data_IF_446199169571
#
_entry.id   IF_446199169571
#
_cell.length_a   1.000
_cell.length_b   1.000
_cell.length_c   1.000
_cell.angle_alpha   90.00
_cell.angle_beta   90.00
_cell.angle_gamma   90.00
#
_symmetry.space_group_name_H-M   'P 1'
#
loop_
_entity.id
_entity.type
_entity.pdbx_description
1 polymer ?
#
# COMPACT_ATOMS: atom_id res chain seq x y z
N UNK A 1 -70.91 19.21 40.12
CA UNK A 1 -71.64 20.38 39.60
C UNK A 1 -70.74 21.39 38.98
N UNK A 2 -71.68 22.18 37.77
CA UNK A 2 -71.21 23.29 37.08
C UNK A 2 -70.03 23.49 36.43
N UNK A 3 -69.76 23.28 35.18
CA UNK A 3 -70.42 24.31 34.20
C UNK A 3 -69.63 25.73 34.15
N UNK A 4 -69.49 26.00 33.40
CA UNK A 4 -69.22 26.73 32.40
C UNK A 4 -68.45 27.48 31.67
N UNK A 5 -67.98 27.56 30.02
CA UNK A 5 -68.49 28.42 29.20
C UNK A 5 -67.46 29.49 29.91
N UNK A 6 -66.77 30.85 28.54
CA UNK A 6 -66.39 30.66 27.13
C UNK A 6 -65.60 31.84 27.09
N UNK A 7 -65.45 32.18 25.50
CA UNK A 7 -65.04 33.66 25.26
C UNK A 7 -63.36 33.80 24.64
N UNK A 8 -62.83 33.23 23.76
CA UNK A 8 -62.90 33.96 22.66
C UNK A 8 -62.78 35.46 22.49
N UNK A 9 -61.25 35.80 21.92
CA UNK A 9 -60.83 36.86 21.14
C UNK A 9 -59.67 37.06 20.31
N UNK A 10 -59.91 36.84 18.95
CA UNK A 10 -59.14 36.24 17.97
C UNK A 10 -57.93 37.57 18.05
N UNK A 11 -56.62 37.64 18.17
CA UNK A 11 -55.51 38.15 17.49
C UNK A 11 -54.25 37.08 17.18
N UNK A 12 -54.42 36.88 15.45
CA UNK A 12 -53.65 36.50 14.79
C UNK A 12 -52.69 37.82 13.76
N UNK A 13 -51.82 38.62 14.45
CA UNK A 13 -51.34 39.50 13.49
C UNK A 13 -49.89 38.75 14.12
N UNK A 14 -48.87 38.05 12.88
CA UNK A 14 -47.74 37.79 12.70
C UNK A 14 -46.76 38.80 12.57
N UNK A 15 -45.22 38.09 13.71
CA UNK A 15 -43.67 38.32 13.03
C UNK A 15 -42.96 37.56 13.89
N UNK A 16 -41.83 37.44 13.54
CA UNK A 16 -40.61 36.87 14.38
C UNK A 16 -40.69 35.50 15.09
N UNK A 17 -40.95 34.46 14.53
CA UNK A 17 -40.50 32.69 15.18
C UNK A 17 -39.17 32.92 14.31
N UNK A 18 -37.82 32.86 15.41
CA UNK A 18 -36.76 32.70 15.53
C UNK A 18 -36.60 30.94 15.24
N UNK A 19 -36.60 30.49 13.91
CA UNK A 19 -36.32 29.33 14.21
C UNK A 19 -34.84 28.71 13.70
N UNK A 20 -34.38 27.79 14.55
CA UNK A 20 -33.08 27.33 15.03
C UNK A 20 -33.20 25.84 14.15
N UNK A 21 -32.61 25.84 12.72
CA UNK A 21 -32.09 24.82 12.11
C UNK A 21 -31.78 24.08 13.18
N UNK A 22 -32.64 23.12 13.76
CA UNK A 22 -31.32 21.95 14.35
C UNK A 22 -30.76 20.95 13.14
N UNK A 23 -29.35 20.83 13.47
CA UNK A 23 -28.48 20.73 13.12
C UNK A 23 -28.38 19.31 12.49
N UNK A 24 -28.83 18.77 11.26
CA UNK A 24 -28.90 17.23 11.09
C UNK A 24 -27.08 17.34 11.24
N UNK A 25 -26.95 16.39 12.14
CA UNK A 25 -25.16 15.51 12.12
C UNK A 25 -25.38 14.68 10.81
N UNK A 26 -24.84 15.10 9.45
CA UNK A 26 -24.15 14.46 8.39
C UNK A 26 -23.37 13.56 8.85
N UNK A 27 -24.20 11.91 9.29
CA UNK A 27 -22.81 11.05 8.82
C UNK A 27 -21.76 11.46 7.84
N UNK A 28 -20.57 11.34 8.68
CA UNK A 28 -19.66 11.39 7.48
C UNK A 28 -19.76 10.18 6.35
N UNK A 29 -20.09 10.92 5.35
CA UNK A 29 -19.47 9.74 4.35
C UNK A 29 -18.43 9.87 3.81
N UNK A 30 -18.17 8.12 4.22
CA UNK A 30 -17.31 7.37 3.69
C UNK A 30 -16.51 7.66 2.72
N UNK A 31 -15.81 8.73 2.76
CA UNK A 31 -14.42 9.38 1.61
C UNK A 31 -14.35 7.79 0.94
N UNK A 32 -14.57 7.99 -0.37
CA UNK A 32 -13.89 6.69 -1.32
C UNK A 32 -12.60 7.64 -1.38
N UNK A 33 -11.84 6.66 -0.93
CA UNK A 33 -10.50 6.46 -0.78
C UNK A 33 -9.89 7.28 -2.66
N UNK A 34 -9.25 8.26 -2.22
CA UNK A 34 -8.91 8.91 -3.95
C UNK A 34 -7.92 8.20 -4.32
N UNK A 35 -8.71 8.25 -5.67
CA UNK A 35 -7.08 7.12 -6.36
C UNK A 35 -5.91 8.00 -6.25
N UNK A 36 -4.85 6.64 -6.14
CA UNK A 36 -3.70 7.49 -6.05
C UNK A 36 -3.26 9.19 -7.06
N UNK A 37 -2.32 9.40 -6.47
CA UNK A 37 -1.98 10.49 -7.85
C UNK A 37 -0.55 10.14 -8.78
N UNK A 38 -0.65 10.16 -10.00
CA UNK A 38 0.37 10.64 -10.65
C UNK A 38 1.98 10.19 -10.58
N UNK A 39 1.99 11.17 -9.33
CA UNK A 39 3.04 11.18 -8.88
C UNK A 39 2.88 9.82 -7.46
N UNK A 40 2.80 9.44 -6.84
CA UNK A 40 2.47 8.21 -6.20
C UNK A 40 2.22 7.33 -6.72
N UNK A 41 1.80 7.15 -8.13
CA UNK A 41 1.83 5.49 -8.94
C UNK A 41 3.25 5.86 -9.56
N UNK A 42 3.88 7.33 -9.51
CA UNK A 42 5.13 6.93 -10.37
C UNK A 42 6.24 6.75 -9.07
N UNK A 43 5.90 7.14 -7.87
CA UNK A 43 6.92 6.88 -6.52
C UNK A 43 6.91 5.60 -6.45
N UNK A 44 5.59 4.87 -6.82
CA UNK A 44 5.60 3.35 -6.13
C UNK A 44 6.49 2.22 -7.15
N UNK A 45 6.25 2.66 -8.53
CA UNK A 45 6.98 2.30 -9.54
C UNK A 45 8.37 2.01 -9.40
N UNK A 46 8.84 3.29 -9.11
CA UNK A 46 10.33 3.64 -9.10
C UNK A 46 10.91 2.61 -7.46
N UNK A 47 9.86 2.55 -6.52
CA UNK A 47 10.10 1.80 -5.66
C UNK A 47 10.02 0.10 -6.01
N UNK A 48 9.46 0.09 -6.59
CA UNK A 48 8.60 -1.45 -7.02
C UNK A 48 10.34 -1.89 -8.10
N UNK A 49 10.41 -1.19 -8.45
CA UNK A 49 11.99 -1.29 -9.58
C UNK A 49 13.26 -1.41 -8.93
N UNK A 50 13.23 -0.25 -7.89
CA UNK A 50 14.11 -0.68 -7.23
C UNK A 50 14.88 -1.62 -6.03
N UNK A 51 13.08 -2.50 -5.53
CA UNK A 51 13.10 -3.00 -4.61
C UNK A 51 13.65 -4.59 -5.78
N UNK A 52 13.76 -4.97 -7.30
CA UNK A 52 13.69 -5.69 -8.11
C UNK A 52 12.15 -6.61 -7.65
N UNK A 53 10.81 -6.01 -8.28
CA UNK A 53 9.95 -7.00 -7.61
C UNK A 53 9.82 -8.00 -8.49
N UNK A 54 10.17 -7.79 -9.46
CA UNK A 54 9.92 -9.38 -10.36
C UNK A 54 10.36 -10.52 -9.97
N UNK A 55 11.62 -10.19 -9.10
CA UNK A 55 11.97 -11.26 -8.25
C UNK A 55 11.26 -11.85 -6.96
N UNK A 56 10.72 -11.04 -6.70
CA UNK A 56 9.68 -11.22 -5.46
C UNK A 56 8.78 -11.54 -6.22
N UNK A 57 8.41 -11.17 -6.84
CA UNK A 57 7.02 -12.09 -7.86
C UNK A 57 7.07 -13.17 -7.88
N UNK A 58 8.66 -13.80 -8.85
CA UNK A 58 9.10 -15.40 -8.83
C UNK A 58 9.25 -15.99 -7.65
N UNK A 59 9.72 -15.51 -6.85
CA UNK A 59 9.66 -16.09 -5.18
C UNK A 59 8.22 -16.43 -4.68
N UNK A 60 7.27 -15.21 -4.42
CA UNK A 60 6.00 -15.65 -4.12
C UNK A 60 5.28 -16.45 -5.11
N UNK A 61 5.42 -16.57 -5.57
CA UNK A 61 5.51 -17.34 -7.06
C UNK A 61 5.72 -19.15 -6.98
N UNK A 62 7.11 -19.18 -6.82
CA UNK A 62 7.38 -20.31 -6.19
C UNK A 62 7.25 -20.94 -5.07
N UNK A 63 6.79 -20.33 -3.98
CA UNK A 63 6.56 -20.94 -2.84
C UNK A 63 4.21 -20.49 -2.41
N UNK A 64 4.21 -20.15 -3.49
CA UNK A 64 2.50 -20.77 -3.70
C UNK A 64 2.35 -22.14 -3.66
N UNK A 65 0.88 -22.37 -3.16
CA UNK A 65 0.58 -24.19 -3.24
C UNK A 65 -0.03 -24.14 -4.55
N UNK A 66 0.48 -25.21 -4.76
CA UNK A 66 -0.22 -25.35 -6.49
C UNK A 66 -1.14 -26.95 -6.33
N UNK A 67 -1.93 -27.19 -7.06
CA UNK A 67 -2.67 -28.57 -6.69
C UNK A 67 -1.50 -30.22 -7.52
N UNK A 68 -0.48 -29.46 -8.53
CA UNK A 68 0.22 -30.36 -8.97
C UNK A 68 2.19 -29.32 -9.36
N UNK A 69 2.56 -30.50 -9.41
CA UNK A 69 3.71 -29.69 -9.62
C UNK A 69 4.29 -29.14 -11.36
N UNK A 70 3.40 -30.19 -12.44
CA UNK A 70 3.26 -29.52 -13.42
C UNK A 70 1.95 -28.04 -13.75
N UNK A 71 1.90 -28.22 -12.87
CA UNK A 71 0.99 -26.78 -12.87
C UNK A 71 1.63 -25.58 -12.04
N UNK A 72 2.61 -25.91 -11.23
CA UNK A 72 3.46 -24.85 -10.32
C UNK A 72 4.70 -24.35 -12.03
N UNK A 73 5.37 -25.70 -12.75
CA UNK A 73 5.56 -25.35 -13.61
C UNK A 73 5.88 -24.59 -14.82
N UNK A 74 4.62 -24.66 -15.10
CA UNK A 74 3.20 -24.11 -16.20
C UNK A 74 3.16 -22.48 -16.18
N UNK A 75 2.70 -22.34 -14.75
CA UNK A 75 2.73 -20.92 -14.01
C UNK A 75 4.36 -20.32 -13.86
N UNK A 76 5.24 -20.64 -13.99
CA UNK A 76 6.73 -20.12 -13.87
C UNK A 76 7.03 -19.84 -15.23
N UNK A 77 6.51 -20.98 -16.38
CA UNK A 77 7.04 -20.39 -17.74
C UNK A 77 6.13 -19.23 -18.20
N UNK A 78 4.82 -19.16 -17.13
CA UNK A 78 4.61 -18.08 -18.11
C UNK A 78 4.94 -16.61 -16.89
N UNK A 79 5.67 -16.78 -16.00
CA UNK A 79 5.87 -15.84 -15.22
C UNK A 79 7.40 -15.48 -16.03
N UNK A 80 8.11 -16.20 -17.07
CA UNK A 80 9.31 -15.94 -17.31
C UNK A 80 9.59 -15.34 -18.78
N UNK A 81 8.40 -14.79 -19.26
CA UNK A 81 7.91 -13.93 -20.51
C UNK A 81 6.87 -13.07 -19.99
N UNK A 82 6.85 -12.53 -18.41
CA UNK A 82 6.62 -11.53 -17.97
C UNK A 82 7.78 -10.20 -18.00
N UNK A 83 7.68 -9.55 -18.13
CA UNK A 83 8.92 -8.21 -18.46
C UNK A 83 8.80 -7.46 -17.01
N UNK A 84 10.00 -7.32 -16.81
CA UNK A 84 10.10 -6.40 -15.36
C UNK A 84 9.16 -5.22 -15.58
N UNK A 85 9.57 -4.41 -16.57
CA UNK A 85 8.15 -3.62 -16.45
C UNK A 85 6.69 -3.72 -16.67
N UNK A 86 6.40 -4.89 -16.66
CA UNK A 86 4.90 -4.97 -17.22
C UNK A 86 4.70 -5.08 -15.15
N UNK A 87 5.24 -6.24 -14.53
CA UNK A 87 5.05 -6.25 -13.46
C UNK A 87 5.00 -4.64 -12.46
N UNK A 88 6.08 -4.18 -12.52
CA UNK A 88 6.24 -2.65 -11.79
C UNK A 88 4.46 -1.77 -12.57
N UNK A 89 4.83 -1.76 -13.79
CA UNK A 89 3.12 -0.99 -14.20
C UNK A 89 2.12 -1.27 -13.69
N UNK A 90 1.88 -2.35 -13.41
CA UNK A 90 0.68 -3.30 -12.73
C UNK A 90 0.22 -3.66 -11.00
N UNK A 91 1.81 -3.20 -10.76
CA UNK A 91 1.89 -2.86 -9.15
C UNK A 91 1.60 -1.60 -8.77
N UNK A 92 1.95 -1.04 -9.34
CA UNK A 92 2.36 0.92 -9.33
C UNK A 92 1.31 1.12 -8.55
N UNK A 93 -0.15 0.75 -9.33
CA UNK A 93 -1.29 1.66 -8.41
C UNK A 93 -1.63 1.39 -7.19
N UNK A 94 -1.97 -0.31 -7.33
CA UNK A 94 -1.99 -1.15 -5.84
C UNK A 94 -1.11 -0.74 -4.78
N UNK A 95 0.44 -0.34 -5.07
CA UNK A 95 1.41 -0.02 -3.90
C UNK A 95 1.17 1.12 -3.78
N UNK A 96 0.83 1.78 -4.74
CA UNK A 96 0.91 3.81 -4.30
C UNK A 96 -0.58 3.78 -3.03
N UNK A 97 -1.46 2.79 -2.91
CA UNK A 97 -2.36 3.00 -1.80
C UNK A 97 -1.61 2.48 -0.42
N UNK A 98 -0.81 1.75 -0.72
CA UNK A 98 -0.22 1.44 0.94
C UNK A 98 1.22 2.08 0.90
N UNK A 99 1.81 2.96 0.07
CA UNK A 99 3.53 3.69 0.33
C UNK A 99 2.53 4.93 0.33
N UNK A 100 3.54 5.39 1.01
CA UNK A 100 3.55 7.09 0.74
C UNK A 100 4.51 7.80 -0.61
N UNK A 101 4.41 8.27 -1.37
CA UNK A 101 5.51 8.80 -2.00
C UNK A 101 6.80 9.02 -1.42
N UNK A 102 6.31 10.08 -0.08
CA UNK A 102 7.82 10.36 0.55
C UNK A 102 8.76 9.18 0.76
N UNK A 103 8.11 7.69 1.46
CA UNK A 103 8.42 6.76 1.82
C UNK A 103 9.29 5.94 0.95
N UNK A 104 8.32 6.07 -0.30
CA UNK A 104 8.58 5.62 -1.72
C UNK A 104 10.18 6.00 -2.10
N UNK A 105 9.93 7.52 -1.96
CA UNK A 105 11.78 8.12 -2.66
C UNK A 105 12.52 7.78 -1.35
N UNK A 106 12.18 7.90 -0.04
CA UNK A 106 13.44 7.97 0.61
C UNK A 106 14.01 5.80 0.58
N UNK A 107 13.30 4.72 0.30
CA UNK A 107 13.53 3.70 0.11
C UNK A 107 13.61 3.61 -1.07
N UNK A 108 13.64 4.16 -2.10
CA UNK A 108 14.72 4.32 -3.52
C UNK A 108 15.83 4.62 -3.66
N UNK A 109 16.15 5.35 -2.82
CA UNK A 109 17.83 5.75 -2.45
C UNK A 109 17.99 4.98 -1.39
N UNK A 110 17.92 4.34 -0.70
CA UNK A 110 18.20 2.96 -0.12
C UNK A 110 18.38 1.62 -0.43
N UNK A 111 17.67 1.55 -1.54
CA UNK A 111 17.61 0.18 -2.43
C UNK A 111 19.22 0.83 -3.28
N UNK A 112 19.34 2.22 -3.70
CA UNK A 112 20.30 2.25 -5.07
C UNK A 112 21.42 2.57 -4.00
N UNK A 113 21.25 2.64 -2.65
CA UNK A 113 23.12 2.70 -2.55
C UNK A 113 23.49 1.33 -2.40
N UNK A 114 24.84 0.77 -1.90
CA UNK A 114 25.86 0.27 -1.99
C UNK A 114 25.66 -0.68 -0.98
N UNK A 115 24.75 -0.23 0.22
CA UNK A 115 23.97 -1.14 1.13
C UNK A 115 22.97 -1.87 0.50
N UNK A 116 22.29 -0.93 0.06
CA UNK A 116 20.58 -1.78 -0.54
C UNK A 116 21.09 -2.60 -1.14
N UNK A 117 22.04 -2.70 -2.37
CA UNK A 117 22.64 -3.30 -2.91
C UNK A 117 22.68 -4.67 -2.77
N UNK A 118 23.92 -4.78 -1.27
CA UNK A 118 24.22 -5.70 -0.89
C UNK A 118 22.88 -6.35 -0.44
N UNK A 119 22.43 -5.85 0.34
CA UNK A 119 20.53 -6.62 0.29
C UNK A 119 19.96 -7.36 -0.21
N UNK A 120 19.29 -6.73 -1.39
CA UNK A 120 18.85 -7.16 -2.47
C UNK A 120 19.41 -8.35 -3.29
N UNK A 121 20.96 -8.12 -3.05
CA UNK A 121 22.08 -9.36 -3.47
C UNK A 121 21.56 -10.66 -2.31
N UNK A 122 21.73 -9.91 -1.13
CA UNK A 122 21.15 -11.50 -0.22
C UNK A 122 20.04 -11.83 -0.14
N UNK A 123 18.91 -10.89 -0.60
CA UNK A 123 17.57 -11.40 -0.30
C UNK A 123 17.34 -12.59 -1.31
N UNK A 124 17.76 -12.26 -2.63
CA UNK A 124 17.48 -13.00 -3.55
C UNK A 124 18.19 -14.14 -4.00
N UNK A 125 19.64 -13.85 -3.81
CA UNK A 125 20.49 -14.83 -4.21
C UNK A 125 21.47 -15.68 -2.83
N UNK A 126 20.87 -15.34 -1.86
CA UNK A 126 21.79 -15.83 -0.84
C UNK A 126 20.76 -17.35 -0.58
N UNK A 127 21.91 -18.45 -0.47
CA UNK A 127 21.42 -20.06 -0.73
C UNK A 127 20.90 -20.31 0.93
N UNK A 128 20.40 -21.47 0.73
CA UNK A 128 19.86 -21.66 1.87
C UNK A 128 20.92 -21.56 3.35
N UNK A 129 20.69 -20.63 4.64
CA UNK A 129 21.62 -20.27 5.50
C UNK A 129 20.95 -20.58 6.86
N UNK A 130 21.72 -20.96 7.95
CA UNK A 130 21.27 -20.82 9.00
C UNK A 130 21.74 -20.14 10.13
N UNK A 131 22.36 -19.15 9.49
CA UNK A 131 22.84 -17.89 10.54
C UNK A 131 22.62 -16.16 9.84
N UNK A 132 22.46 -15.70 10.53
CA UNK A 132 22.01 -14.12 10.40
C UNK A 132 22.39 -13.96 8.79
N UNK A 133 22.09 -13.99 8.09
CA UNK A 133 22.97 -13.14 6.18
C UNK A 133 22.41 -11.88 5.96
N UNK A 134 22.16 -11.17 7.46
CA UNK A 134 22.13 -9.35 7.10
C UNK A 134 23.70 -9.47 6.38
N UNK A 135 23.66 -8.70 5.29
CA UNK A 135 25.18 -7.90 5.26
C UNK A 135 24.98 -6.99 6.56
N UNK A 136 26.49 -6.91 6.91
CA UNK A 136 27.18 -5.82 7.87
C UNK A 136 27.72 -4.88 7.52
N UNK A 137 26.53 -3.37 7.94
CA UNK A 137 26.68 -2.32 7.29
C UNK A 137 28.18 -1.79 7.69
N UNK A 138 29.12 -1.02 6.81
CA UNK A 138 30.27 0.09 7.16
C UNK A 138 29.97 1.27 8.34
N UNK A 139 30.60 1.23 9.12
CA UNK A 139 30.06 2.83 9.51
C UNK A 139 29.60 4.01 8.82
N UNK A 140 30.03 4.16 7.63
CA UNK A 140 29.31 5.28 6.75
C UNK A 140 28.09 4.36 6.57
N UNK A 141 27.93 3.57 5.78
CA UNK A 141 26.92 3.09 5.81
C UNK A 141 25.47 2.76 7.41
N UNK A 142 26.13 2.64 8.41
CA UNK A 142 25.42 2.57 9.52
C UNK A 142 25.35 4.19 9.64
N UNK A 143 25.47 5.36 9.66
CA UNK A 143 25.30 6.79 9.56
C UNK A 143 23.77 6.81 8.76
N UNK A 144 23.69 6.74 7.65
CA UNK A 144 23.11 6.76 6.49
C UNK A 144 21.87 6.25 6.98
N UNK A 145 21.52 5.23 7.33
CA UNK A 145 21.09 4.28 8.22
C UNK A 145 19.89 4.33 9.55
N UNK A 146 21.04 5.40 9.89
CA UNK A 146 20.52 6.15 11.47
C UNK A 146 19.48 7.48 10.97
N UNK A 147 19.45 8.36 10.19
CA UNK A 147 18.96 9.00 9.51
C UNK A 147 17.25 9.06 9.90
N UNK A 148 16.82 9.73 10.78
CA UNK A 148 15.26 9.51 10.81
C UNK A 148 14.48 9.40 9.73
N UNK A 149 14.89 10.17 8.42
CA UNK A 149 14.11 9.97 7.15
C UNK A 149 13.94 8.13 6.76
N UNK A 150 15.13 7.95 7.14
CA UNK A 150 15.13 6.66 6.33
C UNK A 150 14.21 5.48 7.70
N UNK A 151 14.71 5.95 8.65
CA UNK A 151 13.70 4.86 9.78
C UNK A 151 12.55 5.12 9.64
N UNK A 152 12.06 6.33 9.51
CA UNK A 152 10.37 6.06 9.41
C UNK A 152 10.11 5.60 8.34
N UNK A 153 10.85 5.57 7.08
CA UNK A 153 10.48 5.26 5.76
C UNK A 153 10.85 3.64 5.64
N UNK A 154 11.60 2.90 6.20
CA UNK A 154 11.52 1.62 6.31
C UNK A 154 10.74 0.77 7.79
N UNK A 155 10.28 1.79 8.46
CA UNK A 155 9.40 1.03 9.41
C UNK A 155 7.87 1.08 8.45
N UNK A 156 7.50 2.04 7.85
CA UNK A 156 6.39 2.44 7.16
C UNK A 156 6.04 1.32 5.75
N UNK A 157 7.60 0.90 5.53
CA UNK A 157 7.73 0.21 4.20
C UNK A 157 7.47 -1.37 4.68
N UNK A 158 8.15 -1.69 5.76
CA UNK A 158 8.15 -2.95 6.92
C UNK A 158 6.44 -3.21 7.22
N UNK A 159 5.62 -2.59 7.92
CA UNK A 159 4.71 -2.28 7.74
C UNK A 159 3.41 -2.88 6.47
N UNK A 160 4.05 -2.06 5.59
CA UNK A 160 3.08 -2.28 3.94
C UNK A 160 3.58 -3.85 3.54
N UNK A 161 4.57 -3.99 3.61
CA UNK A 161 4.88 -5.44 3.22
C UNK A 161 4.13 -6.58 3.07
N UNK A 162 3.43 -7.13 4.29
CA UNK A 162 2.50 -8.18 3.62
C UNK A 162 1.55 -7.45 2.93
N UNK A 163 0.98 -6.66 3.01
CA UNK A 163 0.09 -6.08 1.76
C UNK A 163 0.99 -5.99 0.44
N UNK A 164 2.02 -5.46 0.37
CA UNK A 164 2.46 -5.53 -1.01
C UNK A 164 3.21 -7.09 -1.71
N UNK A 165 3.38 -7.88 -0.83
CA UNK A 165 3.00 -9.59 -1.06
C UNK A 165 2.09 -10.02 -1.35
N UNK A 166 0.49 -9.70 -1.27
CA UNK A 166 -0.86 -10.06 -1.33
C UNK A 166 -0.91 -9.18 -2.94
N UNK A 167 -0.28 -8.28 -3.20
CA UNK A 167 -1.18 -7.87 -4.60
C UNK A 167 -0.20 -8.35 -5.71
N UNK A 168 1.49 -8.61 -5.01
CA UNK A 168 2.05 -9.59 -5.90
C UNK A 168 1.40 -10.73 -6.32
N UNK A 169 0.85 -11.31 -5.44
CA UNK A 169 0.22 -13.11 -5.00
C UNK A 169 -1.39 -12.58 -6.29
N UNK A 170 -1.58 -11.31 -6.07
CA UNK A 170 -2.93 -11.07 -6.76
C UNK A 170 -2.30 -11.49 -8.01
N UNK A 171 -1.95 -10.13 -8.78
CA UNK A 171 -1.07 -10.36 -9.79
C UNK A 171 -0.63 -11.64 -10.65
N UNK A 172 0.40 -12.60 -9.86
CA UNK A 172 0.51 -13.72 -9.75
C UNK A 172 -0.91 -15.01 -10.48
N UNK A 173 -1.39 -14.48 -9.32
CA UNK A 173 -2.76 -15.61 -9.97
C UNK A 173 -3.44 -14.84 -11.26
N UNK A 174 -3.71 -13.74 -11.31
CA UNK A 174 -4.47 -13.27 -12.56
C UNK A 174 -3.66 -13.77 -14.07
N UNK A 175 -2.20 -13.63 -13.81
CA UNK A 175 -1.22 -14.14 -14.86
C UNK A 175 -1.29 -15.71 -15.28
N UNK A 176 -1.30 -16.44 -14.27
CA UNK A 176 -1.53 -17.66 -14.23
C UNK A 176 -2.97 -18.24 -14.81
N UNK A 177 -3.93 -17.30 -14.50
CA UNK A 177 -5.32 -17.84 -15.67
C UNK A 177 -5.28 -17.45 -16.66
N UNK A 178 -4.63 -16.20 -17.32
CA UNK A 178 -3.99 -15.99 -18.78
C UNK A 178 -3.22 -16.91 -18.98
#
# INVERSE_FOLDING_TARGET
MKSIKALAASGVMTLAACVLPGAATAAPAAATAAAPSPLAVKAAHDLLAAMQAEKLMRTVAGSSRYPTEQQRLAVMAKLDKVTPEEVYSRLAAPVAKLVTPETAVEMVRFYQSAYGQKVLKNTYNSGPSIGDTTPKPSAAEKAELAKPAYIKADKELQAAKPAIRHEIFVLVTELARK
#
